data_IF_627521919649
#
_entry.id   IF_627521919649
#
_cell.length_a   1.000
_cell.length_b   1.000
_cell.length_c   1.000
_cell.angle_alpha   90.00
_cell.angle_beta   90.00
_cell.angle_gamma   90.00
#
_symmetry.space_group_name_H-M   'P 1'
#
loop_
_entity.id
_entity.type
_entity.pdbx_description
1 polymer ?
#
# COMPACT_ATOMS: atom_id res chain seq x y z
N UNK A 1 13.49 7.02 35.11
CA UNK A 1 12.82 6.87 34.19
C UNK A 1 14.26 6.67 32.73
N UNK A 2 14.12 5.73 31.96
CA UNK A 2 15.41 5.46 31.23
C UNK A 2 14.95 6.04 29.65
N UNK A 3 15.75 7.21 29.23
CA UNK A 3 15.30 7.32 27.72
C UNK A 3 15.24 6.28 26.50
N UNK A 4 14.16 6.68 25.97
CA UNK A 4 13.96 5.13 24.68
C UNK A 4 14.89 5.94 23.35
N UNK A 5 15.87 5.21 23.11
CA UNK A 5 16.61 5.14 21.81
C UNK A 5 16.05 5.46 20.98
N UNK A 6 15.14 6.55 20.56
CA UNK A 6 14.93 6.56 18.46
C UNK A 6 16.13 5.72 18.01
N UNK A 7 15.72 4.84 17.28
CA UNK A 7 16.68 4.05 16.51
C UNK A 7 16.64 4.80 15.05
N UNK A 8 17.55 4.86 14.36
CA UNK A 8 17.84 5.97 13.11
C UNK A 8 16.87 4.69 12.11
N UNK A 9 15.80 5.37 11.87
CA UNK A 9 15.04 4.82 10.45
C UNK A 9 15.82 4.59 9.36
N UNK A 10 15.76 3.69 8.90
CA UNK A 10 16.10 3.20 8.01
C UNK A 10 15.65 3.58 6.38
N UNK A 11 15.98 4.66 5.79
CA UNK A 11 15.67 5.30 4.47
C UNK A 11 15.10 3.99 3.72
N UNK A 12 13.63 4.01 3.66
CA UNK A 12 13.00 2.76 2.83
C UNK A 12 12.87 2.93 1.64
N UNK A 13 12.48 2.20 0.37
CA UNK A 13 12.83 2.44 -1.37
C UNK A 13 11.10 3.65 -1.18
N UNK A 14 10.77 4.08 -1.87
CA UNK A 14 9.69 4.39 -2.26
C UNK A 14 8.60 3.71 -2.77
N UNK A 15 7.21 3.52 -2.38
CA UNK A 15 6.09 3.02 -2.51
C UNK A 15 5.68 3.45 -3.43
N UNK A 16 5.38 3.21 -4.67
CA UNK A 16 4.63 3.36 -5.34
C UNK A 16 3.10 2.74 -5.79
N UNK A 17 2.01 4.04 -5.69
CA UNK A 17 0.74 3.74 -6.01
C UNK A 17 0.38 4.34 -7.28
N UNK A 18 -0.37 3.31 -7.92
CA UNK A 18 -1.27 3.91 -9.37
C UNK A 18 -2.34 4.14 -8.97
N UNK A 19 -3.35 4.95 -9.64
CA UNK A 19 -4.74 4.93 -9.69
C UNK A 19 -4.68 4.57 -11.15
N UNK A 20 -5.48 3.76 -11.59
CA UNK A 20 -5.84 3.49 -12.94
C UNK A 20 -7.79 4.46 -12.82
N UNK A 21 -7.88 4.60 -13.82
CA UNK A 21 -9.07 4.83 -14.28
C UNK A 21 -10.27 4.34 -14.52
N UNK A 22 -9.99 2.95 -14.80
CA UNK A 22 -10.71 1.91 -15.43
C UNK A 22 -11.51 0.97 -14.21
N UNK A 23 -12.79 0.91 -14.04
CA UNK A 23 -12.83 -0.41 -12.82
C UNK A 23 -12.78 -1.68 -12.95
N UNK A 24 -11.17 -2.38 -14.22
CA UNK A 24 -11.40 -3.42 -14.13
C UNK A 24 -9.71 -3.15 -14.00
N UNK A 25 -9.27 -4.04 -13.17
CA UNK A 25 -7.96 -3.99 -12.41
C UNK A 25 -6.96 -5.07 -13.02
N UNK A 26 -6.94 -4.47 -15.09
CA UNK A 26 -6.55 -4.86 -15.59
C UNK A 26 -5.01 -3.60 -15.62
N UNK A 27 -3.70 -4.20 -14.73
CA UNK A 27 -3.15 -3.11 -14.93
C UNK A 27 -1.59 -3.41 -16.26
N UNK A 28 -1.91 -2.86 -17.34
CA UNK A 28 -0.85 -3.14 -18.85
C UNK A 28 0.18 -3.23 -18.37
N UNK A 29 0.69 -4.03 -17.38
CA UNK A 29 1.90 -4.42 -16.69
C UNK A 29 2.46 -5.84 -16.94
N UNK A 30 1.69 -6.02 -18.15
CA UNK A 30 2.02 -6.99 -18.68
C UNK A 30 1.91 -8.57 -17.19
N UNK A 31 1.41 -8.81 -16.30
CA UNK A 31 1.08 -9.65 -15.02
C UNK A 31 -0.28 -9.63 -14.86
N UNK A 32 -0.80 -11.09 -15.22
CA UNK A 32 -1.97 -10.99 -14.05
C UNK A 32 -2.06 -11.50 -12.65
N UNK A 33 -2.53 -10.21 -11.96
CA UNK A 33 -2.43 -10.09 -10.60
C UNK A 33 -4.28 -10.75 -9.90
N UNK A 34 -4.29 -11.76 -9.02
CA UNK A 34 -5.11 -11.93 -8.72
C UNK A 34 -5.35 -11.52 -7.09
N UNK A 35 -6.74 -10.28 -6.94
CA UNK A 35 -7.01 -9.69 -5.81
C UNK A 35 -7.49 -11.71 -4.59
N UNK A 36 -6.48 -11.48 -3.53
CA UNK A 36 -6.90 -12.21 -2.57
C UNK A 36 -7.72 -11.97 -1.66
N UNK A 37 -8.41 -10.15 -1.55
CA UNK A 37 -9.10 -10.08 -0.35
C UNK A 37 -9.02 -8.95 -0.47
N UNK A 38 -10.27 -8.27 0.14
CA UNK A 38 -10.37 -6.87 0.22
C UNK A 38 -10.64 -5.78 2.04
N UNK A 39 -10.42 -5.66 2.71
CA UNK A 39 -10.37 -5.12 4.09
C UNK A 39 -10.58 -3.92 4.54
N UNK A 40 -11.77 -3.98 5.02
CA UNK A 40 -12.28 -2.18 5.56
C UNK A 40 -11.58 -1.92 5.95
N UNK A 41 -10.71 -0.78 6.31
CA UNK A 41 -9.69 0.15 7.17
C UNK A 41 -11.03 1.10 7.73
N UNK A 42 -10.54 1.14 9.43
CA UNK A 42 -11.63 1.62 10.08
C UNK A 42 -11.08 3.59 9.67
N UNK A 43 -12.09 3.93 9.58
CA UNK A 43 -12.12 5.28 9.55
C UNK A 43 -12.34 6.07 7.83
N UNK A 44 -12.02 5.21 7.02
CA UNK A 44 -11.57 5.00 5.38
C UNK A 44 -12.87 4.84 4.44
N UNK A 45 -13.17 5.85 2.89
CA UNK A 45 -14.03 5.49 2.60
C UNK A 45 -13.65 4.71 1.93
N UNK A 46 -12.98 4.50 1.55
CA UNK A 46 -12.18 3.13 0.92
C UNK A 46 -11.82 2.19 1.32
N UNK A 47 -12.06 0.91 0.60
CA UNK A 47 -11.84 -0.53 1.34
C UNK A 47 -10.32 -1.29 1.16
#
# INVERSE_FOLDING_TARGET
EKPKKKGTKRQRQPRFAFMTKSDVDHLEDGYRWRKYGQKAVKNSPFP
#
